data_IF_516558738840
#
_entry.id   IF_516558738840
#
_cell.length_a   1.000
_cell.length_b   1.000
_cell.length_c   1.000
_cell.angle_alpha   90.00
_cell.angle_beta   90.00
_cell.angle_gamma   90.00
#
_symmetry.space_group_name_H-M   'P 1'
#
loop_
_entity.id
_entity.type
_entity.pdbx_description
1 polymer ?
#
# COMPACT_ATOMS: atom_id res chain seq x y z
N UNK A 1 -35.32 -9.01 29.20
CA UNK A 1 -34.85 -8.75 28.41
C UNK A 1 -33.82 -9.21 27.43
N UNK A 2 -34.17 -9.85 26.51
CA UNK A 2 -33.22 -10.49 25.77
C UNK A 2 -32.98 -9.46 24.56
N UNK A 3 -32.67 -9.13 23.75
CA UNK A 3 -32.07 -8.36 22.76
C UNK A 3 -32.17 -9.11 21.86
N UNK A 4 -32.98 -9.50 20.59
CA UNK A 4 -33.48 -10.29 19.40
C UNK A 4 -32.65 -9.76 18.30
N UNK A 5 -31.50 -10.50 17.65
CA UNK A 5 -30.75 -10.33 16.97
C UNK A 5 -31.90 -10.60 15.30
N UNK A 6 -31.72 -9.56 14.87
CA UNK A 6 -32.85 -10.26 13.65
C UNK A 6 -32.56 -11.11 12.64
N UNK A 7 -33.11 -12.56 12.70
CA UNK A 7 -32.73 -13.54 11.63
C UNK A 7 -33.27 -13.12 10.53
N UNK A 8 -34.01 -11.88 9.75
CA UNK A 8 -34.58 -12.13 8.47
C UNK A 8 -33.58 -11.20 7.57
N UNK A 9 -32.31 -10.75 7.74
CA UNK A 9 -31.76 -9.88 7.11
C UNK A 9 -30.40 -11.14 6.26
N UNK A 10 -30.13 -12.15 7.06
CA UNK A 10 -29.58 -13.54 6.46
C UNK A 10 -29.75 -13.90 4.93
N UNK A 11 -31.14 -14.20 4.98
CA UNK A 11 -31.53 -14.81 3.82
C UNK A 11 -32.34 -14.08 3.07
N UNK A 12 -32.16 -12.86 2.41
CA UNK A 12 -32.46 -12.10 1.74
C UNK A 12 -31.09 -11.80 0.89
N UNK A 13 -30.08 -11.63 1.38
CA UNK A 13 -28.38 -11.14 0.74
C UNK A 13 -28.11 -12.65 0.40
N UNK A 14 -28.50 -13.43 0.64
CA UNK A 14 -28.19 -14.88 0.00
C UNK A 14 -28.98 -15.00 -1.13
N UNK A 15 -30.12 -14.75 -0.83
CA UNK A 15 -31.13 -14.88 -2.04
C UNK A 15 -30.66 -13.55 -3.62
N UNK A 16 -30.45 -12.94 -2.73
CA UNK A 16 -29.72 -11.93 -3.67
C UNK A 16 -28.75 -12.20 -4.40
N UNK A 17 -27.37 -12.50 -3.84
CA UNK A 17 -26.36 -13.49 -4.35
C UNK A 17 -26.00 -14.55 -5.39
N UNK A 18 -27.62 -15.55 -4.72
CA UNK A 18 -27.93 -16.09 -5.73
C UNK A 18 -28.30 -16.37 -6.85
N UNK A 19 -29.51 -14.92 -7.07
CA UNK A 19 -29.94 -14.46 -8.44
C UNK A 19 -28.90 -13.48 -9.05
N UNK A 20 -27.68 -13.15 -8.35
CA UNK A 20 -27.11 -12.80 -9.17
C UNK A 20 -25.98 -13.85 -10.06
N UNK A 21 -25.78 -14.83 -9.15
CA UNK A 21 -25.02 -15.80 -9.64
C UNK A 21 -25.88 -16.41 -10.80
N UNK A 22 -26.97 -16.98 -10.80
CA UNK A 22 -27.71 -17.11 -11.87
C UNK A 22 -27.84 -16.18 -13.24
N UNK A 23 -28.06 -14.76 -12.87
CA UNK A 23 -27.86 -14.03 -13.95
C UNK A 23 -27.01 -14.32 -15.05
N UNK A 24 -25.36 -13.91 -13.38
CA UNK A 24 -24.16 -14.35 -14.71
C UNK A 24 -24.15 -15.75 -15.14
N UNK A 25 -24.55 -16.84 -14.80
CA UNK A 25 -24.80 -18.08 -15.69
C UNK A 25 -25.32 -17.50 -16.89
N UNK A 26 -26.54 -16.68 -16.76
CA UNK A 26 -27.35 -16.94 -18.54
C UNK A 26 -26.69 -15.81 -19.47
N UNK A 27 -25.09 -15.28 -18.48
CA UNK A 27 -25.17 -13.99 -19.23
C UNK A 27 -23.66 -14.70 -20.11
N UNK A 28 -22.94 -15.70 -19.42
CA UNK A 28 -22.23 -16.77 -19.66
C UNK A 28 -22.65 -17.55 -20.74
N UNK A 29 -24.13 -18.04 -20.89
CA UNK A 29 -24.06 -19.00 -22.29
C UNK A 29 -24.67 -18.27 -23.16
N UNK A 30 -25.11 -17.06 -22.83
CA UNK A 30 -25.29 -15.94 -24.36
C UNK A 30 -24.24 -15.16 -24.56
N UNK A 31 -23.18 -15.93 -24.11
CA UNK A 31 -22.10 -14.54 -24.20
C UNK A 31 -22.28 -13.03 -24.18
N UNK A 32 -22.97 -12.93 -22.96
CA UNK A 32 -23.45 -11.49 -23.21
C UNK A 32 -22.58 -10.28 -23.16
N UNK A 33 -22.79 -9.07 -23.61
CA UNK A 33 -21.01 -7.91 -23.26
C UNK A 33 -21.38 -7.50 -21.41
N UNK A 34 -20.14 -8.15 -20.95
CA UNK A 34 -19.53 -7.73 -19.79
C UNK A 34 -20.29 -6.80 -19.38
N UNK A 35 -19.76 -5.42 -20.07
CA UNK A 35 -20.37 -4.24 -19.57
C UNK A 35 -21.87 -3.96 -19.43
N UNK A 36 -23.08 -4.75 -20.11
CA UNK A 36 -24.51 -5.08 -19.89
C UNK A 36 -24.99 -5.72 -18.89
N UNK A 37 -23.96 -6.69 -18.41
CA UNK A 37 -23.57 -7.57 -17.17
C UNK A 37 -23.57 -6.68 -16.20
N UNK A 38 -22.13 -6.21 -16.11
CA UNK A 38 -22.01 -4.80 -14.97
C UNK A 38 -22.97 -3.90 -14.81
N UNK A 39 -23.75 -3.64 -15.67
CA UNK A 39 -25.04 -2.75 -15.54
C UNK A 39 -25.68 -3.05 -14.87
N UNK A 40 -26.77 -4.24 -15.14
CA UNK A 40 -27.12 -4.60 -14.39
C UNK A 40 -27.40 -4.67 -13.36
N UNK A 41 -26.30 -5.71 -12.94
CA UNK A 41 -25.81 -5.94 -11.49
C UNK A 41 -25.54 -4.99 -10.57
N UNK A 42 -25.16 -4.16 -11.29
CA UNK A 42 -24.80 -2.50 -10.32
C UNK A 42 -26.23 -2.08 -10.01
N UNK A 43 -27.03 -1.96 -11.01
CA UNK A 43 -28.15 -1.78 -10.34
C UNK A 43 -28.86 -2.51 -9.68
N UNK A 44 -28.99 -4.06 -9.71
CA UNK A 44 -29.35 -5.04 -8.44
C UNK A 44 -28.68 -4.65 -7.48
N UNK A 45 -27.68 -4.70 -7.15
CA UNK A 45 -26.52 -4.35 -5.89
C UNK A 45 -27.34 -2.96 -5.08
N UNK A 46 -27.10 -1.47 -5.87
CA UNK A 46 -27.89 -0.50 -5.55
C UNK A 46 -29.34 -0.51 -5.01
N UNK A 47 -30.55 -1.01 -5.51
CA UNK A 47 -31.73 -1.31 -5.63
C UNK A 47 -31.95 -2.26 -4.03
N UNK A 48 -30.83 -2.75 -3.25
CA UNK A 48 -30.68 -3.60 -2.37
C UNK A 48 -29.80 -2.98 -1.41
N UNK A 49 -29.45 -1.96 -1.42
CA UNK A 49 -28.15 -0.92 -0.62
C UNK A 49 -26.96 -1.48 -0.27
N UNK A 50 -26.38 -2.73 -1.41
CA UNK A 50 -25.37 -2.59 -0.88
C UNK A 50 -24.22 -2.41 -1.42
N UNK A 51 -23.31 -1.58 -0.33
CA UNK A 51 -22.00 -0.74 -0.88
C UNK A 51 -20.91 -1.64 -1.49
N UNK A 52 -20.26 -0.92 -2.35
CA UNK A 52 -19.36 -1.23 -3.33
C UNK A 52 -18.27 -0.21 -3.08
N UNK A 53 -17.01 -1.27 -3.11
CA UNK A 53 -17.28 -3.06 -3.46
C UNK A 53 -17.26 -3.98 -2.37
N UNK A 54 -18.19 -4.86 -3.26
CA UNK A 54 -18.55 -6.10 -2.35
C UNK A 54 -17.42 -6.89 -2.09
N UNK A 55 -17.14 -7.11 -1.11
CA UNK A 55 -16.00 -8.46 -0.56
C UNK A 55 -16.94 -9.81 -0.60
N UNK A 56 -17.89 -9.71 -0.51
CA UNK A 56 -19.15 -10.92 -0.40
C UNK A 56 -18.84 -11.49 -1.85
N UNK A 57 -19.41 -10.49 -2.80
CA UNK A 57 -19.68 -11.07 -3.93
C UNK A 57 -18.62 -11.15 -5.02
N UNK A 58 -17.06 -10.34 -4.49
CA UNK A 58 -16.29 -11.14 -4.89
C UNK A 58 -15.64 -12.56 -5.08
N UNK A 59 -15.49 -13.05 -3.34
CA UNK A 59 -15.62 -14.76 -2.91
C UNK A 59 -16.80 -15.61 -3.73
N UNK A 60 -17.46 -14.94 -3.75
CA UNK A 60 -18.76 -15.46 -4.22
C UNK A 60 -18.26 -15.75 -6.52
N UNK A 61 -17.94 -14.76 -6.60
CA UNK A 61 -17.61 -15.14 -8.26
C UNK A 61 -16.81 -15.61 -8.82
N UNK A 62 -15.35 -15.45 -7.71
CA UNK A 62 -14.52 -16.39 -8.24
C UNK A 62 -14.60 -17.60 -7.79
N UNK A 63 -15.54 -17.99 -6.62
CA UNK A 63 -15.70 -19.50 -6.35
C UNK A 63 -16.52 -19.97 -7.38
N UNK A 64 -17.79 -19.31 -8.24
CA UNK A 64 -18.42 -19.53 -9.10
C UNK A 64 -17.74 -20.09 -10.27
N UNK A 65 -16.85 -18.60 -10.67
CA UNK A 65 -16.13 -19.26 -12.07
C UNK A 65 -15.13 -20.00 -12.02
N UNK A 66 -14.30 -20.36 -10.96
CA UNK A 66 -13.30 -20.79 -10.50
C UNK A 66 -13.57 -22.71 -11.18
N UNK A 67 -14.44 -23.41 -10.93
CA UNK A 67 -14.84 -24.78 -11.47
C UNK A 67 -15.30 -24.59 -12.95
N UNK A 68 -15.41 -23.41 -13.73
CA UNK A 68 -16.17 -22.92 -15.03
C UNK A 68 -15.53 -22.43 -15.68
N UNK A 69 -13.78 -21.72 -15.00
CA UNK A 69 -13.03 -20.39 -15.55
C UNK A 69 -12.67 -20.90 -17.20
N UNK A 70 -13.10 -21.70 -17.98
CA UNK A 70 -12.46 -22.12 -19.11
C UNK A 70 -13.00 -20.90 -20.79
N UNK A 71 -14.48 -19.94 -19.86
CA UNK A 71 -14.78 -18.85 -20.54
C UNK A 71 -13.92 -17.94 -20.82
N UNK A 72 -13.89 -17.31 -21.95
CA UNK A 72 -13.37 -15.89 -22.14
C UNK A 72 -14.15 -15.03 -21.47
N UNK A 73 -15.36 -14.81 -21.43
CA UNK A 73 -16.30 -14.40 -21.23
C UNK A 73 -16.60 -13.90 -19.26
N UNK A 74 -15.91 -15.55 -18.30
CA UNK A 74 -15.88 -14.78 -17.28
C UNK A 74 -15.09 -14.00 -16.93
N UNK A 75 -13.56 -14.35 -17.44
CA UNK A 75 -12.60 -13.41 -17.62
C UNK A 75 -12.88 -12.06 -17.61
N UNK A 76 -13.81 -11.87 -18.92
CA UNK A 76 -13.80 -10.16 -18.95
C UNK A 76 -15.09 -9.68 -18.11
N UNK A 77 -16.17 -10.52 -17.37
CA UNK A 77 -16.61 -10.17 -16.01
C UNK A 77 -15.94 -10.01 -15.23
N UNK A 78 -15.46 -10.92 -14.88
CA UNK A 78 -14.30 -10.30 -13.34
C UNK A 78 -13.21 -9.13 -13.67
N UNK A 79 -12.59 -8.66 -15.13
CA UNK A 79 -12.10 -7.41 -15.43
C UNK A 79 -12.79 -6.23 -15.25
N UNK A 80 -14.23 -6.52 -16.00
CA UNK A 80 -15.34 -5.30 -15.85
C UNK A 80 -15.39 -4.78 -14.22
N UNK A 81 -15.92 -6.33 -13.89
CA UNK A 81 -16.13 -6.05 -12.05
C UNK A 81 -14.94 -5.18 -11.74
N UNK A 82 -13.99 -5.61 -11.28
CA UNK A 82 -12.84 -5.06 -10.71
C UNK A 82 -12.87 -3.57 -11.44
N UNK A 83 -12.86 -3.09 -12.44
CA UNK A 83 -12.29 -2.04 -13.31
C UNK A 83 -13.60 -0.67 -12.88
N UNK A 84 -14.93 -1.39 -12.90
CA UNK A 84 -16.29 -0.47 -12.08
C UNK A 84 -16.43 -0.53 -10.77
N UNK A 85 -15.52 -0.96 -10.33
CA UNK A 85 -15.39 -1.34 -9.11
C UNK A 85 -16.51 -1.78 -8.13
N UNK A 86 -17.13 -2.58 -8.69
CA UNK A 86 -18.16 -3.93 -8.50
C UNK A 86 -17.62 -4.56 -7.54
N UNK A 87 -16.08 -5.04 -7.25
CA UNK A 87 -15.36 -6.04 -6.77
C UNK A 87 -14.54 -5.70 -6.21
N UNK A 88 -13.69 -5.80 -5.11
CA UNK A 88 -12.43 -4.87 -5.01
C UNK A 88 -11.05 -5.95 -5.49
N UNK A 89 -10.22 -4.69 -6.43
CA UNK A 89 -9.08 -5.51 -7.53
C UNK A 89 -8.49 -5.63 -6.85
N UNK A 90 -7.97 -5.80 -5.50
CA UNK A 90 -6.59 -6.57 -5.13
C UNK A 90 -7.07 -7.74 -4.17
N UNK A 91 -8.56 -7.99 -3.71
CA UNK A 91 -9.20 -8.98 -3.11
C UNK A 91 -8.58 -10.00 -4.54
N UNK A 92 -9.33 -9.54 -5.22
CA UNK A 92 -10.17 -10.74 -6.76
C UNK A 92 -8.38 -10.47 -7.47
N UNK A 93 -7.15 -10.41 -7.07
CA UNK A 93 -5.73 -10.85 -7.35
C UNK A 93 -5.72 -11.52 -6.25
N UNK A 94 -5.39 -10.98 -4.93
CA UNK A 94 -5.34 -12.28 -3.80
C UNK A 94 -6.30 -13.58 -3.88
N UNK A 95 -7.38 -13.71 -4.34
CA UNK A 95 -8.06 -14.86 -4.50
C UNK A 95 -7.81 -15.75 -5.82
N UNK A 96 -7.79 -15.05 -6.81
CA UNK A 96 -7.14 -16.01 -8.02
C UNK A 96 -5.69 -16.39 -7.68
N UNK A 97 -4.49 -15.87 -6.63
CA UNK A 97 -3.23 -15.99 -6.70
C UNK A 97 -3.31 -17.26 -6.27
N UNK A 98 -4.03 -17.80 -4.94
CA UNK A 98 -4.02 -18.96 -4.13
C UNK A 98 -3.78 -19.98 -4.94
N UNK A 99 -4.88 -19.93 -5.96
CA UNK A 99 -5.17 -20.93 -7.01
C UNK A 99 -4.83 -21.16 -8.28
N UNK A 100 -4.31 -20.29 -9.03
CA UNK A 100 -3.96 -20.58 -10.45
C UNK A 100 -2.51 -20.54 -10.29
N UNK A 101 -1.44 -19.90 -9.40
CA UNK A 101 0.03 -19.66 -9.20
C UNK A 101 0.06 -21.27 -8.81
N UNK A 102 -0.42 -22.24 -8.19
CA UNK A 102 -0.22 -23.12 -8.49
C UNK A 102 -0.15 -24.05 -9.18
N UNK A 103 -1.88 -23.98 -9.75
CA UNK A 103 -1.96 -24.62 -10.94
C UNK A 103 -1.61 -24.41 -12.45
N UNK A 104 -0.48 -23.55 -12.65
CA UNK A 104 -0.47 -22.66 -13.81
C UNK A 104 0.44 -23.47 -14.96
N UNK A 105 0.68 -25.08 -14.38
CA UNK A 105 1.44 -25.29 -15.24
C UNK A 105 0.27 -26.91 -16.07
N UNK A 106 -0.71 -26.66 -15.42
CA UNK A 106 -2.03 -27.57 -15.56
C UNK A 106 -2.96 -26.58 -16.87
N UNK A 107 -3.16 -25.55 -16.08
CA UNK A 107 -4.17 -24.54 -16.69
C UNK A 107 -2.92 -23.44 -16.89
N UNK A 108 -2.42 -23.30 -18.25
CA UNK A 108 -1.37 -21.74 -18.64
C UNK A 108 -2.19 -20.89 -19.25
N UNK A 109 -3.16 -21.20 -19.94
CA UNK A 109 -4.64 -20.07 -20.08
C UNK A 109 -5.01 -18.85 -19.16
N UNK A 110 -5.31 -20.10 -17.83
CA UNK A 110 -5.44 -19.22 -16.93
C UNK A 110 -4.72 -18.52 -15.65
N UNK A 111 -3.43 -19.29 -16.17
CA UNK A 111 -2.33 -17.93 -15.46
C UNK A 111 -2.06 -16.58 -16.65
N UNK A 112 -1.96 -17.02 -17.76
CA UNK A 112 -1.81 -16.01 -18.41
C UNK A 112 -2.84 -14.87 -18.60
N UNK A 113 -3.73 -14.92 -18.24
CA UNK A 113 -5.23 -14.13 -17.89
C UNK A 113 -4.95 -13.87 -16.30
N UNK A 114 -4.72 -14.49 -15.39
CA UNK A 114 -4.09 -13.48 -14.22
C UNK A 114 -3.06 -12.62 -14.29
N UNK A 115 -2.24 -13.14 -14.82
CA UNK A 115 -1.13 -12.03 -15.45
C UNK A 115 -1.44 -10.81 -16.31
N UNK A 116 -2.57 -10.94 -16.52
CA UNK A 116 -2.84 -9.80 -17.13
C UNK A 116 -3.57 -8.79 -16.36
N UNK A 117 -4.59 -9.20 -15.77
CA UNK A 117 -5.37 -8.82 -14.69
C UNK A 117 -4.59 -8.13 -13.25
N UNK A 118 -3.35 -8.51 -12.69
CA UNK A 118 -2.08 -8.34 -12.28
C UNK A 118 -1.49 -7.28 -13.14
N UNK A 119 -0.90 -7.16 -14.03
CA UNK A 119 -0.57 -6.20 -15.06
C UNK A 119 -1.76 -4.85 -14.74
N UNK A 120 -2.75 -5.36 -15.34
CA UNK A 120 -4.34 -3.92 -15.24
C UNK A 120 -4.19 -3.52 -13.64
N UNK A 121 -4.34 -3.55 -12.75
CA UNK A 121 -5.18 -4.24 -11.25
C UNK A 121 -4.05 -3.39 -10.34
N UNK A 122 -2.98 -4.22 -10.37
CA UNK A 122 -2.23 -4.19 -9.00
C UNK A 122 -1.41 -2.87 -9.04
N UNK A 123 -1.25 -2.26 -10.09
CA UNK A 123 -0.74 -1.10 -10.12
C UNK A 123 -0.83 0.06 -10.18
N UNK A 124 -3.37 0.31 -10.05
CA UNK A 124 -3.23 1.43 -9.51
C UNK A 124 -3.91 1.55 -7.69
N UNK A 125 -3.24 1.20 -7.20
CA UNK A 125 -3.06 0.97 -5.89
C UNK A 125 -3.81 2.48 -5.44
N UNK A 126 -3.29 3.14 -5.83
CA UNK A 126 -3.72 5.05 -5.66
C UNK A 126 -5.29 5.21 -5.64
N UNK A 127 -6.07 4.37 -6.18
CA UNK A 127 -7.33 4.25 -6.49
C UNK A 127 -8.17 3.58 -5.31
N UNK A 128 -7.47 2.87 -4.55
CA UNK A 128 -8.04 1.86 -3.70
C UNK A 128 -7.83 2.55 -2.25
N UNK A 129 -7.06 3.67 -2.00
CA UNK A 129 -6.90 4.10 -0.51
C UNK A 129 -7.87 4.33 0.07
N UNK A 130 -8.93 4.75 -0.76
CA UNK A 130 -10.25 5.78 -0.57
C UNK A 130 -11.52 5.12 -0.76
N UNK A 131 -11.48 4.10 -0.57
CA UNK A 131 -12.59 3.11 -0.43
C UNK A 131 -13.01 2.75 0.70
N UNK A 132 -14.41 2.92 0.95
CA UNK A 132 -15.36 2.82 2.28
C UNK A 132 -15.18 1.81 2.67
N UNK A 133 -14.94 0.65 2.48
CA UNK A 133 -14.45 -0.84 2.43
C UNK A 133 -13.45 -1.34 2.88
N UNK A 134 -12.69 -0.43 3.11
CA UNK A 134 -10.98 -0.95 2.62
C UNK A 134 -10.90 -1.74 3.94
N UNK A 135 -10.96 -1.52 5.20
CA UNK A 135 -10.82 -2.43 6.24
C UNK A 135 -11.11 -3.82 6.30
N UNK A 136 -12.25 -3.89 6.08
CA UNK A 136 -12.90 -5.37 5.34
C UNK A 136 -12.30 -5.88 4.35
N UNK A 137 -11.67 -5.70 3.15
CA UNK A 137 -11.07 -5.55 2.37
C UNK A 137 -9.48 -5.83 2.71
N UNK A 138 -8.99 -5.57 3.66
CA UNK A 138 -7.91 -5.86 3.86
C UNK A 138 -7.69 -7.10 5.10
N UNK A 139 -8.79 -6.94 5.45
CA UNK A 139 -8.83 -8.26 6.62
C UNK A 139 -9.40 -9.30 5.71
N UNK A 140 -10.10 -9.20 4.64
CA UNK A 140 -10.50 -10.49 3.32
C UNK A 140 -9.17 -10.79 2.84
N UNK A 141 -8.33 -10.04 2.38
CA UNK A 141 -6.78 -10.13 1.84
C UNK A 141 -5.82 -10.74 2.76
N UNK A 142 -5.90 -10.64 4.29
CA UNK A 142 -5.25 -10.87 5.26
C UNK A 142 -5.59 -12.78 5.02
N UNK A 143 -6.54 -12.68 5.30
CA UNK A 143 -7.30 -14.01 5.64
C UNK A 143 -7.12 -15.02 4.16
N UNK A 144 -7.43 -14.79 3.07
CA UNK A 144 -7.23 -15.39 1.75
C UNK A 144 -5.73 -15.77 1.69
N UNK A 145 -4.63 -15.07 1.44
CA UNK A 145 -3.41 -15.26 1.65
C UNK A 145 -2.79 -15.84 2.62
N UNK A 146 -3.19 -15.52 3.64
CA UNK A 146 -3.03 -16.06 5.52
C UNK A 146 -1.60 -15.38 5.42
N UNK A 147 -1.45 -13.81 5.28
CA UNK A 147 -0.59 -12.71 5.59
C UNK A 147 0.02 -12.76 7.03
N UNK A 148 -0.86 -12.76 7.68
CA UNK A 148 -0.67 -12.04 9.44
C UNK A 148 0.20 -14.18 9.67
N UNK A 149 -0.07 -14.90 9.55
CA UNK A 149 0.27 -16.54 9.58
C UNK A 149 1.65 -16.42 8.99
N UNK A 150 2.00 -15.52 7.46
CA UNK A 150 3.29 -15.54 6.63
C UNK A 150 4.31 -14.75 7.19
N UNK A 151 4.06 -13.70 7.95
CA UNK A 151 4.91 -12.82 8.08
C UNK A 151 4.41 -12.64 9.97
N UNK A 152 3.97 -13.42 10.70
CA UNK A 152 3.84 -13.63 12.18
C UNK A 152 3.35 -12.65 12.89
N UNK A 153 2.27 -11.62 11.93
CA UNK A 153 2.12 -10.55 12.63
C UNK A 153 0.75 -10.70 12.87
N UNK A 154 0.05 -10.47 14.15
CA UNK A 154 -1.47 -10.39 14.53
C UNK A 154 -1.85 -9.31 14.63
N UNK A 155 -3.09 -8.90 13.92
CA UNK A 155 -3.96 -7.55 13.49
C UNK A 155 -3.07 -6.54 12.87
N UNK A 156 -2.93 -6.86 12.13
CA UNK A 156 -2.16 -5.46 11.00
C UNK A 156 -3.10 -4.63 10.86
N UNK A 157 -2.48 -3.41 10.79
CA UNK A 157 -3.31 -2.16 10.38
C UNK A 157 -3.75 -2.65 8.62
N UNK A 158 -4.45 -1.49 8.02
CA UNK A 158 -5.12 -1.84 6.38
C UNK A 158 -3.41 -2.03 5.32
N UNK A 159 -2.53 -0.59 6.51
CA UNK A 159 -1.58 -0.30 5.68
C UNK A 159 -0.62 -1.27 5.28
N UNK A 160 -0.21 -2.16 6.50
CA UNK A 160 0.81 -2.75 6.47
C UNK A 160 0.05 -4.53 5.88
N UNK A 161 -1.26 -5.09 6.27
CA UNK A 161 -1.38 -5.88 5.24
C UNK A 161 -1.40 -5.58 3.49
N UNK A 162 -1.28 -4.39 2.99
CA UNK A 162 -0.93 -3.97 1.56
C UNK A 162 0.19 -4.44 1.31
N UNK A 163 1.12 -3.77 1.95
CA UNK A 163 2.70 -3.64 2.20
C UNK A 163 2.73 -5.25 1.78
N UNK A 164 2.13 -6.47 2.77
CA UNK A 164 2.45 -7.78 3.14
C UNK A 164 2.05 -8.59 1.50
N UNK A 165 0.61 -7.98 1.51
CA UNK A 165 -0.06 -8.29 0.13
C UNK A 165 0.86 -8.18 -1.34
N UNK A 166 0.98 -6.67 -1.19
CA UNK A 166 2.14 -6.25 -2.78
C UNK A 166 3.54 -7.80 -2.51
N UNK A 167 3.87 -7.72 -1.34
CA UNK A 167 4.99 -8.22 -1.24
C UNK A 167 4.89 -9.80 -1.64
N UNK A 168 3.36 -10.26 -1.52
CA UNK A 168 3.50 -11.68 -1.72
C UNK A 168 3.14 -11.93 -2.76
N UNK A 169 2.22 -10.97 -3.73
CA UNK A 169 2.28 -11.28 -5.26
C UNK A 169 3.52 -11.38 -5.65
N UNK A 170 4.28 -10.37 -5.46
CA UNK A 170 5.95 -10.32 -6.21
C UNK A 170 6.62 -11.67 -5.75
N UNK A 171 6.71 -12.24 -4.18
CA UNK A 171 7.03 -13.28 -4.25
C UNK A 171 6.99 -14.61 -4.80
N UNK A 172 5.44 -14.62 -4.93
CA UNK A 172 5.03 -15.38 -5.64
C UNK A 172 5.03 -15.81 -7.07
N UNK A 173 4.99 -14.41 -7.92
CA UNK A 173 5.54 -14.35 -8.97
C UNK A 173 6.70 -14.86 -9.63
N UNK A 174 8.09 -14.39 -8.52
CA UNK A 174 9.62 -14.75 -8.37
C UNK A 174 9.54 -16.30 -8.76
N UNK A 175 9.03 -17.01 -7.19
CA UNK A 175 9.07 -18.59 -6.97
C UNK A 175 8.47 -19.21 -8.53
N UNK A 176 7.42 -18.57 -8.98
CA UNK A 176 6.75 -19.49 -9.69
C UNK A 176 7.75 -19.46 -11.06
N UNK A 177 8.17 -18.61 -10.96
CA UNK A 177 8.98 -18.10 -12.60
C UNK A 177 10.54 -18.72 -12.58
N UNK A 178 10.86 -18.98 -10.96
CA UNK A 178 12.46 -20.02 -10.82
C UNK A 178 11.46 -21.19 -11.01
N UNK A 179 10.40 -21.91 -10.24
CA UNK A 179 10.68 -23.22 -10.48
C UNK A 179 10.22 -23.23 -12.24
N UNK A 180 9.43 -22.52 -13.15
CA UNK A 180 9.20 -22.95 -14.52
C UNK A 180 10.61 -22.75 -15.14
N UNK A 181 11.64 -22.21 -14.74
CA UNK A 181 13.05 -22.62 -15.29
C UNK A 181 14.25 -23.56 -14.64
N UNK A 182 13.20 -24.15 -13.76
CA UNK A 182 13.97 -25.45 -13.22
C UNK A 182 15.01 -24.71 -12.20
N UNK A 183 14.65 -23.44 -11.56
CA UNK A 183 15.60 -22.87 -10.59
C UNK A 183 16.00 -23.18 -9.12
N UNK A 184 14.59 -23.34 -8.87
CA UNK A 184 13.88 -23.85 -7.55
C UNK A 184 14.39 -24.80 -6.55
N UNK A 185 14.34 -26.15 -7.23
CA UNK A 185 14.41 -27.34 -7.41
C UNK A 185 15.91 -27.32 -6.35
N UNK A 186 16.65 -26.58 -6.77
CA UNK A 186 18.08 -26.49 -5.98
C UNK A 186 18.76 -26.47 -4.55
N UNK A 187 17.99 -25.59 -4.20
CA UNK A 187 17.62 -25.04 -2.75
C UNK A 187 16.90 -26.09 -1.84
N UNK A 188 17.40 -26.56 -0.80
CA UNK A 188 16.53 -27.25 0.14
C UNK A 188 15.88 -26.89 1.13
N UNK A 189 16.42 -25.40 1.41
CA UNK A 189 16.21 -24.50 2.34
C UNK A 189 14.48 -23.48 2.12
N UNK A 190 14.07 -23.41 1.20
CA UNK A 190 13.13 -22.19 0.03
C UNK A 190 11.95 -23.40 -0.34
N UNK A 191 11.25 -23.83 0.59
CA UNK A 191 9.75 -23.92 0.41
C UNK A 191 9.18 -23.03 -0.72
N UNK A 192 8.68 -22.64 -1.60
CA UNK A 192 7.96 -22.20 -2.22
C UNK A 192 6.71 -21.75 -1.04
N UNK A 193 6.28 -20.90 -0.73
CA UNK A 193 5.00 -19.95 0.15
C UNK A 193 3.86 -20.90 -0.23
N UNK A 194 3.78 -20.95 -1.70
CA UNK A 194 2.47 -21.54 -1.76
C UNK A 194 2.15 -23.15 -1.84
N UNK A 195 3.73 -23.89 -1.38
CA UNK A 195 3.62 -25.33 -1.44
C UNK A 195 2.66 -25.85 0.57
N UNK A 196 2.84 -24.69 0.95
CA UNK A 196 2.55 -24.51 2.31
C UNK A 196 1.00 -25.10 2.52
N UNK A 197 0.26 -24.49 1.53
CA UNK A 197 -1.10 -24.41 1.65
C UNK A 197 -1.77 -25.73 1.18
N UNK A 198 -1.16 -26.87 0.58
CA UNK A 198 -1.53 -27.95 -0.37
C UNK A 198 -1.92 -28.75 0.43
N UNK A 199 -2.18 -29.05 1.98
CA UNK A 199 -2.70 -30.01 2.53
C UNK A 199 -4.52 -30.01 2.37
N UNK A 200 -5.14 -28.96 1.65
CA UNK A 200 -6.58 -29.63 1.59
C UNK A 200 -7.17 -29.35 0.01
N UNK A 201 -6.33 -29.90 -0.80
CA UNK A 201 -7.16 -30.06 -2.14
C UNK A 201 -7.00 -31.05 -2.73
N UNK A 202 -7.15 -31.77 -2.79
CA UNK A 202 -7.64 -33.42 -3.91
C UNK A 202 -8.25 -32.54 -4.40
N UNK A 203 -7.68 -31.91 -5.59
CA UNK A 203 -8.48 -31.53 -6.28
C UNK A 203 -8.07 -32.65 -7.79
N UNK A 204 -8.83 -33.09 -7.57
CA UNK A 204 -9.54 -34.23 -9.35
C UNK A 204 -9.92 -33.46 -10.05
N UNK A 205 -9.05 -32.25 -10.90
CA UNK A 205 -8.66 -31.76 -11.86
C UNK A 205 -9.49 -32.85 -12.90
N UNK A 206 -10.98 -32.24 -13.72
CA UNK A 206 -11.26 -33.05 -14.34
C UNK A 206 -10.30 -32.82 -15.64
N UNK A 207 -10.38 -33.80 -16.38
CA UNK A 207 -9.68 -33.71 -17.73
C UNK A 207 -10.03 -32.89 -18.58
N UNK A 208 -9.87 -31.46 -18.54
CA UNK A 208 -10.28 -30.47 -19.47
C UNK A 208 -9.86 -30.07 -20.65
N UNK A 209 -8.20 -30.45 -20.49
CA UNK A 209 -7.34 -29.78 -21.22
C UNK A 209 -6.46 -30.88 -22.50
N UNK A 210 -7.27 -32.10 -22.57
CA UNK A 210 -6.02 -33.22 -23.33
C UNK A 210 -6.39 -32.46 -24.81
N UNK A 211 -6.95 -31.41 -25.47
CA UNK A 211 -6.93 -30.94 -26.73
C UNK A 211 -5.56 -29.86 -27.20
N UNK A 212 -4.71 -29.51 -26.36
CA UNK A 212 -3.46 -28.71 -26.33
C UNK A 212 -2.41 -29.16 -26.69
N UNK A 213 -2.12 -29.42 -28.09
CA UNK A 213 -1.05 -29.82 -28.12
C UNK A 213 0.28 -29.14 -27.18
N UNK A 214 1.20 -30.79 -27.16
CA UNK A 214 2.24 -30.65 -26.05
C UNK A 214 3.76 -29.17 -25.99
N UNK A 215 3.58 -29.13 -27.33
CA UNK A 215 4.70 -27.46 -27.95
C UNK A 215 3.90 -26.42 -27.91
N UNK A 216 2.37 -26.42 -27.59
CA UNK A 216 2.03 -25.07 -27.93
C UNK A 216 2.02 -24.97 -26.66
N UNK A 217 1.46 -25.88 -25.58
CA UNK A 217 1.18 -25.90 -24.23
C UNK A 217 3.07 -25.53 -23.59
N UNK A 218 4.06 -25.60 -23.95
CA UNK A 218 5.08 -25.42 -23.42
C UNK A 218 5.47 -24.12 -24.04
N UNK A 219 5.10 -23.71 -25.45
CA UNK A 219 5.55 -22.40 -25.37
C UNK A 219 5.08 -21.30 -24.93
N UNK A 220 3.05 -21.23 -24.57
CA UNK A 220 2.50 -20.86 -23.43
C UNK A 220 3.34 -20.28 -22.15
N UNK A 221 3.77 -21.74 -21.43
CA UNK A 221 4.29 -22.04 -20.26
C UNK A 221 5.96 -20.84 -20.37
N UNK A 222 6.45 -21.10 -21.49
CA UNK A 222 7.67 -19.62 -21.70
C UNK A 222 6.96 -18.43 -21.37
N UNK A 223 5.63 -18.18 -22.44
CA UNK A 223 5.29 -16.77 -22.47
C UNK A 223 4.80 -16.35 -21.85
N UNK A 224 3.97 -17.14 -20.34
CA UNK A 224 3.83 -16.81 -19.28
C UNK A 224 4.78 -16.39 -18.21
N UNK A 225 5.79 -17.03 -18.12
CA UNK A 225 6.89 -16.91 -17.61
C UNK A 225 7.59 -15.87 -17.62
N UNK A 226 7.92 -15.24 -18.94
CA UNK A 226 8.20 -14.26 -19.39
C UNK A 226 7.59 -12.95 -18.86
N UNK A 227 6.52 -12.75 -19.41
CA UNK A 227 5.50 -11.78 -18.81
C UNK A 227 5.52 -11.81 -17.23
N UNK A 228 5.60 -12.89 -16.34
CA UNK A 228 5.75 -12.79 -15.05
C UNK A 228 7.23 -12.20 -14.35
N UNK A 229 8.19 -12.00 -15.07
CA UNK A 229 9.28 -11.41 -15.36
C UNK A 229 9.33 -9.90 -15.58
N UNK A 230 8.57 -9.73 -16.65
CA UNK A 230 8.46 -8.57 -16.92
C UNK A 230 7.08 -7.62 -15.94
N UNK A 231 6.44 -8.29 -15.00
CA UNK A 231 5.66 -7.74 -14.16
C UNK A 231 6.25 -7.46 -13.48
N UNK A 232 7.37 -8.52 -12.82
CA UNK A 232 7.94 -8.44 -11.24
C UNK A 232 9.17 -6.90 -11.54
N UNK A 233 9.80 -7.23 -13.02
CA UNK A 233 10.33 -5.77 -13.50
C UNK A 233 9.63 -4.30 -13.40
N UNK A 234 7.87 -4.52 -13.64
CA UNK A 234 7.19 -2.97 -13.16
C UNK A 234 7.12 -3.07 -12.54
N UNK A 235 6.84 -4.10 -11.17
CA UNK A 235 6.83 -3.83 -9.86
C UNK A 235 7.75 -2.98 -9.07
N UNK A 236 9.00 -3.28 -8.83
CA UNK A 236 10.48 -2.70 -8.68
C UNK A 236 10.74 -1.04 -9.57
N UNK A 237 9.83 -1.07 -10.57
CA UNK A 237 10.48 0.30 -11.20
C UNK A 237 9.10 1.67 -11.06
N UNK A 238 8.12 0.96 -10.39
CA UNK A 238 6.80 1.60 -9.98
C UNK A 238 7.27 2.16 -8.24
N UNK A 239 7.55 3.16 -8.64
CA UNK A 239 7.16 4.34 -7.17
C UNK A 239 6.69 4.12 -5.82
N UNK A 240 5.29 3.88 -6.05
CA UNK A 240 4.37 3.53 -4.93
C UNK A 240 5.26 2.06 -4.62
N UNK A 241 4.90 0.78 -5.19
CA UNK A 241 5.63 -0.48 -4.89
C UNK A 241 7.20 -0.76 -4.18
N UNK A 242 7.54 0.07 -5.29
CA UNK A 242 9.05 0.41 -4.50
C UNK A 242 9.50 0.92 -3.47
N UNK A 243 8.17 2.41 -2.70
CA UNK A 243 8.21 2.51 -1.48
C UNK A 243 7.71 1.56 -0.85
N UNK A 244 6.60 0.26 -0.93
CA UNK A 244 6.09 -0.40 -0.30
C UNK A 244 7.38 -1.81 0.08
N UNK A 245 8.36 -2.05 -1.23
CA UNK A 245 8.87 -3.04 -1.09
C UNK A 245 10.68 -2.69 0.30
N UNK A 246 10.76 -1.13 0.10
CA UNK A 246 11.76 -0.49 1.50
C UNK A 246 11.24 -0.81 2.55
N UNK A 247 9.94 -0.31 2.81
CA UNK A 247 9.56 -0.94 4.25
C UNK A 247 9.66 -2.56 4.00
N UNK A 248 9.69 -3.25 3.46
CA UNK A 248 9.92 -4.62 3.82
C UNK A 248 11.77 -5.06 3.69
N UNK A 249 12.03 -4.34 3.27
CA UNK A 249 13.54 -4.68 3.36
C UNK A 249 14.02 -4.06 5.04
N UNK A 250 13.26 -2.91 5.30
CA UNK A 250 13.65 -2.65 6.95
C UNK A 250 13.35 -3.38 7.87
N UNK A 251 11.56 -3.53 7.50
CA UNK A 251 10.63 -4.81 8.57
C UNK A 251 10.47 -5.71 8.45
N UNK A 252 11.17 -6.42 7.62
CA UNK A 252 11.23 -7.86 7.31
C UNK A 252 12.09 -8.77 6.72
N UNK A 253 13.68 -8.52 7.94
CA UNK A 253 14.88 -8.59 6.94
C UNK A 253 15.15 -9.78 5.99
N UNK A 254 14.66 -11.24 7.22
CA UNK A 254 14.68 -12.29 6.67
C UNK A 254 14.18 -12.98 5.24
N UNK A 255 13.07 -12.10 5.65
CA UNK A 255 11.98 -12.44 4.44
C UNK A 255 12.46 -11.73 2.84
N UNK A 256 12.87 -10.68 3.12
CA UNK A 256 13.79 -9.45 1.99
C UNK A 256 15.08 -10.45 1.23
N UNK A 257 15.84 -10.74 2.71
CA UNK A 257 17.06 -12.14 2.40
C UNK A 257 16.72 -12.79 1.35
N UNK A 258 15.52 -13.95 1.45
CA UNK A 258 15.13 -14.84 1.30
C UNK A 258 14.94 -13.99 -0.49
N UNK A 259 14.09 -13.28 -0.54
CA UNK A 259 13.88 -13.29 -1.97
C UNK A 259 14.65 -12.20 -2.52
N UNK A 260 15.97 -11.59 -1.90
CA UNK A 260 16.55 -11.08 -2.58
C UNK A 260 17.98 -11.56 -3.26
N UNK A 261 18.13 -13.41 -2.15
CA UNK A 261 18.61 -13.98 -3.47
C UNK A 261 18.02 -15.02 -4.17
N UNK A 262 16.91 -15.29 -4.39
CA UNK A 262 15.87 -15.29 -5.39
C UNK A 262 16.14 -14.65 -6.67
N UNK A 263 15.86 -13.18 -6.30
CA UNK A 263 16.21 -12.21 -6.98
C UNK A 263 17.45 -12.41 -8.02
N UNK A 264 18.52 -12.89 -7.07
CA UNK A 264 19.68 -12.94 -7.79
C UNK A 264 19.82 -13.80 -8.23
N UNK A 265 19.37 -15.39 -8.24
CA UNK A 265 19.46 -15.99 -8.95
C UNK A 265 18.35 -16.19 -10.24
N UNK A 266 17.58 -15.72 -10.23
CA UNK A 266 16.78 -15.44 -11.60
C UNK A 266 17.68 -14.90 -12.20
N UNK A 267 18.79 -13.17 -11.59
CA UNK A 267 19.17 -12.99 -12.81
C UNK A 267 20.73 -13.41 -13.14
N UNK A 268 21.10 -14.37 -12.23
CA UNK A 268 22.22 -15.07 -12.87
C UNK A 268 22.42 -16.03 -13.31
N UNK A 269 20.99 -16.90 -13.30
CA UNK A 269 20.06 -17.93 -14.15
C UNK A 269 19.55 -18.16 -15.02
N UNK A 270 18.78 -17.19 -15.26
CA UNK A 270 17.33 -16.83 -16.14
C UNK A 270 17.79 -17.05 -17.74
N UNK A 271 17.49 -17.96 -18.60
CA UNK A 271 17.67 -17.92 -19.81
C UNK A 271 16.39 -16.84 -20.64
N UNK A 272 15.45 -16.72 -20.00
CA UNK A 272 14.64 -15.89 -20.26
C UNK A 272 14.71 -14.60 -20.17
N UNK A 273 15.22 -13.70 -19.00
CA UNK A 273 15.82 -12.44 -18.77
C UNK A 273 16.66 -12.26 -19.46
N UNK A 274 17.78 -12.92 -19.97
CA UNK A 274 18.49 -12.35 -20.91
C UNK A 274 18.11 -12.21 -22.05
N UNK A 275 17.21 -12.55 -22.61
CA UNK A 275 16.39 -12.18 -23.88
C UNK A 275 15.09 -10.85 -23.73
N UNK A 276 15.16 -10.41 -22.63
CA UNK A 276 13.90 -9.63 -22.04
C UNK A 276 14.85 -8.16 -22.38
N UNK A 277 14.11 -7.24 -22.71
CA UNK A 277 14.60 -5.94 -22.98
C UNK A 277 15.07 -5.30 -21.68
N UNK A 278 14.93 -5.84 -20.37
CA UNK A 278 15.22 -5.35 -19.01
C UNK A 278 16.28 -6.53 -18.80
N UNK A 279 17.82 -6.24 -18.95
CA UNK A 279 18.35 -7.41 -19.09
C UNK A 279 18.86 -7.82 -16.78
N UNK A 280 19.75 -8.93 -16.33
CA UNK A 280 19.86 -8.95 -15.29
C UNK A 280 20.50 -8.02 -14.82
N UNK A 281 21.66 -7.20 -15.17
CA UNK A 281 22.09 -5.49 -15.01
C UNK A 281 20.94 -4.73 -14.42
N UNK A 282 19.74 -4.42 -15.33
CA UNK A 282 18.76 -3.53 -14.98
C UNK A 282 17.83 -3.94 -13.37
N UNK A 283 17.62 -5.41 -13.31
CA UNK A 283 17.10 -6.00 -12.55
C UNK A 283 17.85 -5.95 -11.01
N UNK A 284 18.82 -6.25 -10.55
CA UNK A 284 19.99 -6.01 -9.74
C UNK A 284 20.09 -4.66 -9.57
N UNK A 285 20.22 -3.48 -10.50
CA UNK A 285 20.10 -2.46 -10.15
C UNK A 285 19.16 -1.34 -9.33
N UNK A 286 17.73 -2.05 -9.70
CA UNK A 286 16.32 -1.94 -9.33
C UNK A 286 16.44 -2.44 -7.83
N UNK A 287 17.17 -3.85 -7.53
CA UNK A 287 17.26 -4.34 -6.10
C UNK A 287 18.04 -3.31 -5.38
N UNK A 288 19.51 -2.94 -5.73
CA UNK A 288 20.26 -1.94 -5.56
C UNK A 288 19.55 -0.50 -4.58
N UNK A 289 19.30 0.13 -5.84
CA UNK A 289 18.16 1.19 -5.49
C UNK A 289 17.07 1.66 -4.88
N UNK A 290 16.62 0.38 -4.06
CA UNK A 290 15.39 0.13 -2.84
C UNK A 290 16.50 0.00 -1.96
N UNK A 291 17.48 -0.46 -1.72
CA UNK A 291 18.80 -0.41 -0.61
C UNK A 291 19.12 0.73 -0.62
N UNK A 292 19.57 1.41 -1.44
CA UNK A 292 20.19 3.12 -1.32
C UNK A 292 19.09 3.94 -0.84
N UNK A 293 17.64 3.49 -1.38
CA UNK A 293 16.42 4.40 -0.97
C UNK A 293 16.57 4.69 0.60
N UNK A 294 16.71 3.12 1.19
CA UNK A 294 17.00 2.90 2.73
C UNK A 294 18.37 3.74 3.03
N UNK A 295 19.12 3.60 2.57
CA UNK A 295 20.63 3.57 3.63
C UNK A 295 20.65 5.61 2.81
N UNK A 296 20.26 5.90 1.92
CA UNK A 296 20.24 7.56 2.27
C UNK A 296 19.52 8.05 3.01
N UNK A 297 18.32 7.65 3.63
CA UNK A 297 17.53 8.05 4.50
C UNK A 297 18.17 7.21 5.65
N UNK A 298 19.12 6.24 5.46
CA UNK A 298 19.73 5.68 6.77
C UNK A 298 21.05 6.98 7.27
N UNK A 299 22.03 7.03 5.88
CA UNK A 299 22.61 7.57 5.95
C UNK A 299 22.66 9.28 6.15
N UNK A 300 21.31 9.95 6.25
CA UNK A 300 20.91 11.20 6.83
C UNK A 300 20.85 11.34 8.24
N UNK A 301 20.30 9.87 8.31
CA UNK A 301 20.01 9.63 10.55
C UNK A 301 21.55 8.98 11.12
N UNK A 302 22.55 8.17 10.25
CA UNK A 302 23.82 7.53 10.78
C UNK A 302 24.86 7.80 10.62
N UNK A 303 25.04 8.65 9.83
CA UNK A 303 26.16 9.99 10.22
C UNK A 303 26.62 10.21 11.14
N UNK A 304 25.89 10.42 11.94
CA UNK A 304 26.24 10.64 13.45
C UNK A 304 26.70 9.70 14.19
N UNK A 305 26.81 8.78 14.10
CA UNK A 305 27.39 7.66 14.97
C UNK A 305 27.52 6.20 13.91
N UNK A 306 29.18 6.79 14.08
CA UNK A 306 30.22 5.82 14.45
C UNK A 306 31.76 6.14 14.56
N UNK A 307 31.81 6.63 15.66
CA UNK A 307 33.13 6.68 16.48
C UNK A 307 32.68 6.06 17.72
N UNK A 308 33.08 5.07 18.51
CA UNK A 308 33.57 4.72 19.28
C UNK A 308 33.64 3.27 19.66
N UNK A 309 34.60 2.51 19.85
CA UNK A 309 34.90 1.16 20.50
C UNK A 309 34.38 0.63 21.61
N UNK A 310 33.53 -0.06 21.97
CA UNK A 310 33.38 -1.48 23.36
C UNK A 310 33.50 -0.91 24.64
N UNK A 311 32.60 -1.17 25.76
CA UNK A 311 32.50 -1.91 26.68
C UNK A 311 31.15 -1.91 27.19
N UNK A 312 30.91 -2.84 28.10
CA UNK A 312 29.49 -2.91 28.52
C UNK A 312 29.24 -2.57 30.30
N UNK A 313 27.72 -1.93 30.11
CA UNK A 313 27.23 -2.26 31.53
C UNK A 313 25.89 -1.34 31.43
N UNK A 314 25.02 -1.46 32.12
CA UNK A 314 23.65 -1.26 32.75
C UNK A 314 23.23 0.56 32.96
N UNK A 315 21.53 -0.02 32.61
CA UNK A 315 21.01 1.03 33.46
C UNK A 315 19.45 1.12 32.76
N UNK A 316 18.85 0.90 33.02
CA UNK A 316 16.98 1.33 32.70
C UNK A 316 17.08 2.66 33.47
N UNK A 317 16.88 3.63 32.49
CA UNK A 317 15.86 5.21 33.33
C UNK A 317 14.58 5.25 32.41
N UNK A 318 13.73 4.84 32.58
CA UNK A 318 12.37 5.02 31.74
C UNK A 318 12.27 6.46 32.39
N UNK A 319 12.34 7.31 31.31
CA UNK A 319 11.51 8.95 31.96
C UNK A 319 10.04 8.71 31.06
N UNK A 320 9.30 8.62 32.03
CA UNK A 320 7.36 9.06 31.44
C UNK A 320 7.65 10.41 32.16
N UNK A 321 7.11 11.04 30.87
CA UNK A 321 6.36 12.15 30.02
C UNK A 321 5.22 12.10 29.37
N UNK A 322 4.05 11.17 29.76
CA UNK A 322 2.94 11.45 29.19
C UNK A 322 2.17 12.90 29.16
N UNK A 323 2.14 13.38 28.17
CA UNK A 323 0.57 14.23 28.03
C UNK A 323 0.27 15.13 26.85
N UNK A 324 0.93 14.31 25.79
CA UNK A 324 0.44 14.96 24.43
C UNK A 324 0.92 13.26 23.51
N UNK A 325 0.08 12.75 23.06
CA UNK A 325 -0.19 11.49 22.48
C UNK A 325 0.96 11.21 21.72
N UNK A 326 1.94 9.57 21.74
CA UNK A 326 2.66 9.23 20.86
C UNK A 326 2.63 9.53 19.56
N UNK A 327 1.91 9.73 18.74
CA UNK A 327 1.15 9.26 17.58
C UNK A 327 1.46 10.93 16.55
N UNK A 328 1.67 11.53 17.34
CA UNK A 328 1.44 13.32 16.82
C UNK A 328 2.91 13.85 16.43
N UNK A 329 3.65 13.42 17.33
CA UNK A 329 5.13 14.03 17.46
C UNK A 329 6.17 13.75 15.69
N UNK A 330 5.46 12.96 15.32
CA UNK A 330 5.99 12.91 13.71
C UNK A 330 5.56 13.59 12.58
N UNK A 331 4.38 14.14 12.93
CA UNK A 331 3.60 15.25 12.03
C UNK A 331 4.29 16.53 12.45
N UNK A 332 4.90 16.71 13.28
CA UNK A 332 6.02 18.15 13.68
C UNK A 332 7.47 17.86 12.96
N UNK A 333 7.30 16.43 12.39
CA UNK A 333 9.27 16.65 11.96
C UNK A 333 9.51 17.31 11.28
N UNK A 334 8.46 17.90 10.32
CA UNK A 334 9.15 18.71 9.23
C UNK A 334 9.32 20.23 9.48
N UNK A 335 8.11 20.09 10.53
CA UNK A 335 8.66 22.13 11.11
C UNK A 335 9.89 21.83 12.16
N UNK A 336 10.21 20.59 13.05
CA UNK A 336 11.41 20.85 13.84
C UNK A 336 12.46 20.93 12.67
N UNK A 337 12.75 19.80 11.41
CA UNK A 337 13.61 19.89 10.50
C UNK A 337 14.12 21.73 10.09
N UNK A 338 12.73 22.58 9.51
CA UNK A 338 13.49 23.65 8.91
C UNK A 338 13.42 24.61 10.16
N UNK A 339 13.49 24.38 11.47
CA UNK A 339 13.54 25.56 12.53
C UNK A 339 15.56 25.08 12.44
N UNK A 340 15.48 24.00 12.76
CA UNK A 340 16.65 23.26 12.98
C UNK A 340 17.49 24.12 12.01
N UNK A 341 17.16 24.27 10.58
CA UNK A 341 18.10 24.33 9.48
C UNK A 341 18.41 25.92 9.18
N UNK A 342 17.24 26.71 9.81
CA UNK A 342 16.99 28.16 9.98
C UNK A 342 18.05 28.56 11.37
N UNK A 343 17.88 28.06 12.32
CA UNK A 343 18.97 28.08 13.28
C UNK A 343 20.61 27.85 12.91
N UNK A 344 21.59 27.35 12.01
CA UNK A 344 22.52 26.87 11.53
C UNK A 344 23.12 27.43 10.44
N UNK A 345 22.54 28.67 10.09
CA UNK A 345 22.71 30.25 9.34
C UNK A 345 23.67 29.41 8.08
N UNK A 346 23.73 28.39 7.49
CA UNK A 346 24.29 28.11 6.08
C UNK A 346 24.00 28.68 5.01
N UNK A 347 22.42 28.39 5.27
CA UNK A 347 21.72 28.54 4.00
C UNK A 347 20.20 28.99 4.27
N UNK A 348 20.36 30.09 4.00
CA UNK A 348 18.95 31.15 3.48
C UNK A 348 18.37 31.85 4.25
N UNK A 349 17.81 32.92 3.99
CA UNK A 349 17.24 33.75 4.75
C UNK A 349 15.70 33.36 5.29
N UNK A 350 15.49 34.20 6.50
CA UNK A 350 14.37 33.70 7.62
C UNK A 350 13.38 33.75 7.21
N UNK A 351 13.00 34.51 6.27
CA UNK A 351 11.83 35.48 5.56
C UNK A 351 10.86 34.18 4.97
N UNK A 352 11.66 33.43 4.43
CA UNK A 352 11.34 31.88 3.37
C UNK A 352 11.06 30.87 4.41
N UNK A 353 11.42 30.23 5.63
CA UNK A 353 10.83 29.90 6.91
C UNK A 353 9.83 30.32 7.24
N UNK A 354 9.22 31.53 7.62
CA UNK A 354 8.59 32.03 8.10
C UNK A 354 6.95 31.74 7.08
N UNK A 355 7.37 32.07 5.72
CA UNK A 355 6.03 31.18 4.48
C UNK A 355 5.99 30.08 4.67
N UNK A 356 7.07 29.01 4.98
CA UNK A 356 6.96 27.72 4.41
C UNK A 356 6.37 27.33 6.01
N UNK A 357 6.30 27.30 7.14
CA UNK A 357 5.83 26.97 8.47
C UNK A 357 4.94 27.61 8.24
N UNK A 358 4.19 28.85 8.06
CA UNK A 358 3.06 29.41 7.90
C UNK A 358 2.05 27.89 7.12
N UNK A 359 2.59 27.82 5.77
CA UNK A 359 1.63 26.83 5.00
C UNK A 359 1.76 25.52 5.98
N UNK A 360 2.51 25.05 6.44
CA UNK A 360 2.56 23.43 7.15
C UNK A 360 2.00 23.83 8.04
N UNK A 361 2.14 24.79 9.56
CA UNK A 361 0.85 24.75 10.22
C UNK A 361 -0.90 24.96 9.51
N UNK A 362 -0.97 25.78 8.49
CA UNK A 362 -2.48 25.66 8.57
C UNK A 362 -3.18 23.70 8.39
N UNK A 363 -2.12 22.90 7.10
CA UNK A 363 -1.84 21.48 6.98
C UNK A 363 -2.42 21.22 7.74
N UNK A 364 -1.82 21.17 9.22
CA UNK A 364 -1.36 20.84 10.14
C UNK A 364 -2.29 21.06 10.93
N UNK A 365 -3.17 22.52 11.31
CA UNK A 365 -4.28 22.33 11.71
C UNK A 365 -5.50 21.66 10.90
N UNK A 366 -5.70 21.73 9.52
CA UNK A 366 -6.55 21.03 8.89
C UNK A 366 -6.89 19.73 8.42
N UNK A 367 -5.60 18.94 8.74
CA UNK A 367 -5.95 17.61 8.73
C UNK A 367 -6.23 17.38 10.39
N UNK A 368 -5.45 17.85 11.44
CA UNK A 368 -5.51 17.30 12.49
C UNK A 368 -7.03 17.32 13.54
N UNK A 369 -8.28 18.72 12.55
CA UNK A 369 -9.19 19.57 13.11
C UNK A 369 -9.07 19.87 14.36
N UNK A 370 -7.78 20.33 14.73
CA UNK A 370 -7.26 20.61 16.09
C UNK A 370 -8.42 22.23 16.37
N UNK A 371 -8.28 22.93 17.45
CA UNK A 371 -8.28 24.14 17.56
C UNK A 371 -6.95 25.15 17.62
N UNK A 372 -7.16 26.45 16.74
CA UNK A 372 -6.09 26.89 16.75
C UNK A 372 -5.17 27.38 17.78
N UNK A 373 -5.69 26.94 18.84
CA UNK A 373 -4.76 27.45 20.32
C UNK A 373 -4.00 26.28 20.64
N UNK A 374 -4.67 25.14 20.21
CA UNK A 374 -3.61 23.58 19.97
C UNK A 374 -2.38 24.14 19.23
N UNK A 375 -2.89 24.15 18.07
CA UNK A 375 -1.64 24.21 17.02
C UNK A 375 -0.81 25.00 17.33
N UNK A 376 -0.65 26.22 17.91
CA UNK A 376 -0.08 27.41 18.33
C UNK A 376 0.92 27.21 19.51
N UNK A 377 0.16 26.04 20.04
CA UNK A 377 0.91 25.54 21.19
C UNK A 377 1.66 24.65 20.87
N UNK A 378 1.42 23.52 19.77
CA UNK A 378 2.07 22.57 18.90
C UNK A 378 3.63 23.66 18.61
N UNK A 379 3.30 24.45 17.96
CA UNK A 379 4.34 25.56 17.46
C UNK A 379 5.19 25.83 18.22
N UNK A 380 4.99 26.31 19.23
CA UNK A 380 5.88 26.70 20.50
C UNK A 380 6.81 25.82 20.96
N UNK A 381 5.82 24.32 21.48
CA UNK A 381 6.01 23.32 22.15
C UNK A 381 7.56 22.77 21.05
N UNK A 382 7.03 22.80 19.56
CA UNK A 382 8.12 22.31 18.73
C UNK A 382 9.81 23.48 19.16
N UNK A 383 8.74 24.38 18.87
CA UNK A 383 10.58 25.60 19.18
C UNK A 383 11.45 25.74 20.25
N UNK A 384 10.25 25.51 21.31
CA UNK A 384 10.86 25.02 22.75
C UNK A 384 11.89 23.75 23.03
N UNK A 385 11.22 22.45 22.24
CA UNK A 385 11.87 21.45 22.16
C UNK A 385 13.28 21.66 21.39
N UNK A 386 13.70 22.24 20.06
CA UNK A 386 15.19 22.53 19.92
C UNK A 386 15.62 23.40 20.51
N UNK A 387 15.31 24.42 21.52
CA UNK A 387 16.44 25.00 22.64
C UNK A 387 16.50 24.45 23.26
N UNK A 388 15.63 23.53 24.22
CA UNK A 388 15.96 22.58 25.18
C UNK A 388 17.86 21.70 24.36
N UNK A 389 17.19 21.06 23.37
CA UNK A 389 18.33 19.96 22.74
C UNK A 389 19.47 21.15 22.41
N UNK A 390 19.68 22.24 22.48
CA UNK A 390 20.51 23.36 21.88
C UNK A 390 21.79 23.05 23.61
N UNK A 391 20.77 23.27 24.65
CA UNK A 391 21.23 23.71 25.99
C UNK A 391 22.20 22.58 26.60
N UNK A 392 21.75 21.17 26.09
CA UNK A 392 22.65 19.75 26.32
C UNK A 392 23.94 20.07 25.77
N UNK A 393 24.11 20.04 24.55
CA UNK A 393 25.08 20.47 23.47
C UNK A 393 26.75 20.29 24.82
N UNK A 394 27.08 19.74 25.09
CA UNK A 394 28.21 19.95 26.47
C UNK A 394 29.32 20.58 25.65
N UNK A 395 29.53 20.54 24.36
CA UNK A 395 31.05 20.86 23.45
C UNK A 395 30.85 21.44 22.05
N UNK A 396 30.76 22.55 22.46
CA UNK A 396 31.10 23.50 21.62
C UNK A 396 31.21 25.13 22.30
N UNK A 397 32.18 26.42 21.74
CA UNK A 397 32.00 27.63 21.74
C UNK A 397 30.31 27.93 21.65
N UNK A 398 30.19 28.51 23.08
CA UNK A 398 28.78 29.11 23.19
C UNK A 398 28.78 30.72 22.47
N UNK A 399 28.24 30.65 21.53
CA UNK A 399 27.44 32.28 21.67
C UNK A 399 25.77 31.36 21.08
N UNK A 400 24.82 30.96 21.61
CA UNK A 400 23.35 30.84 20.51
C UNK A 400 22.35 30.56 20.86
N UNK A 401 22.32 30.26 22.27
CA UNK A 401 20.94 30.44 23.31
C UNK A 401 20.03 31.47 23.80
N UNK A 402 20.35 32.63 23.47
CA UNK A 402 19.48 34.06 23.48
C UNK A 402 19.54 34.46 22.25
N UNK A 403 20.45 34.01 21.08
CA UNK A 403 19.77 34.43 19.68
C UNK A 403 19.31 33.23 19.17
N UNK A 404 19.00 31.82 19.67
CA UNK A 404 18.45 31.00 19.39
C UNK A 404 17.04 30.99 19.29
N UNK A 405 17.07 31.32 21.16
CA UNK A 405 15.42 32.06 21.21
C UNK A 405 15.22 33.05 20.76
N UNK A 406 15.74 33.71 20.54
CA UNK A 406 15.52 35.24 19.53
C UNK A 406 14.71 35.32 18.25
N UNK A 407 15.46 34.67 17.87
CA UNK A 407 15.23 34.02 16.07
C UNK A 407 13.39 33.06 16.36
N UNK A 408 14.04 31.88 17.15
CA UNK A 408 12.72 30.99 17.41
C UNK A 408 11.53 31.43 17.61
N UNK A 409 11.58 32.79 18.67
CA UNK A 409 10.53 33.31 18.86
C UNK A 409 9.84 34.46 17.76
N UNK A 410 10.77 34.94 17.25
CA UNK A 410 10.28 35.91 15.75
C UNK A 410 9.86 35.17 14.95
N UNK A 411 10.16 34.12 14.65
CA UNK A 411 9.72 33.38 13.42
C UNK A 411 8.50 32.26 14.24
N UNK A 412 8.19 31.97 14.84
CA UNK A 412 6.95 31.35 15.52
C UNK A 412 6.12 32.35 16.26
N UNK A 413 6.29 33.79 16.12
CA UNK A 413 5.25 34.78 16.52
C UNK A 413 5.09 35.91 15.09
N UNK A 414 5.75 35.44 13.98
CA UNK A 414 5.59 36.09 12.44
C UNK A 414 4.67 34.88 11.74
N UNK A 415 4.59 33.63 12.33
CA UNK A 415 3.74 32.75 11.54
C UNK A 415 2.36 33.02 12.62
N UNK A 416 2.54 33.04 13.35
CA UNK A 416 0.88 33.03 14.15
C UNK A 416 0.33 34.49 13.85
N UNK A 417 1.24 35.83 13.98
CA UNK A 417 0.61 36.92 13.38
C UNK A 417 0.22 37.12 11.81
N UNK A 418 0.95 36.35 11.23
CA UNK A 418 0.78 35.97 9.20
C UNK A 418 -0.82 35.08 9.40
N UNK A 419 -0.74 34.24 10.29
CA UNK A 419 -2.18 33.36 10.25
C UNK A 419 -3.57 33.99 10.94
N UNK A 420 -2.86 35.03 11.57
CA UNK A 420 -4.40 35.87 12.39
C UNK A 420 -4.92 37.07 11.54
N UNK A 421 -3.87 37.66 11.13
CA UNK A 421 -4.18 38.70 10.10
C UNK A 421 -4.49 38.33 8.64
N UNK A 422 -4.53 36.97 8.24
CA UNK A 422 -4.87 36.29 7.10
C UNK A 422 -6.22 36.16 7.91
N UNK A 423 -6.47 35.16 9.16
CA UNK A 423 -8.02 34.84 9.18
C UNK A 423 -8.54 36.18 9.74
N UNK A 424 -8.19 36.77 10.06
CA UNK A 424 -8.94 37.93 10.50
C UNK A 424 -9.86 38.91 8.70
N UNK A 425 -8.48 39.22 8.03
CA UNK A 425 -8.93 39.43 6.59
C UNK A 425 -9.92 38.92 6.18
N UNK A 426 -9.71 37.26 6.05
CA UNK A 426 -10.85 36.30 5.61
C UNK A 426 -12.10 36.72 6.02
N UNK A 427 -12.28 37.17 7.13
CA UNK A 427 -13.75 37.13 8.11
C UNK A 427 -14.19 38.57 7.72
N UNK A 428 -13.66 39.63 7.41
CA UNK A 428 -13.83 40.74 7.19
C UNK A 428 -14.31 40.94 5.62
N UNK A 429 -13.28 40.37 5.09
CA UNK A 429 -14.17 40.29 3.05
C UNK A 429 -15.65 39.37 3.43
N UNK A 430 -15.48 38.14 4.18
CA UNK A 430 -16.99 37.60 4.81
C UNK A 430 -17.99 38.30 5.08
N UNK A 431 -17.52 39.42 6.09
CA UNK A 431 -18.54 40.15 6.49
C UNK A 431 -18.77 41.27 5.72
N UNK A 432 -18.01 41.70 4.45
CA UNK A 432 -18.23 42.99 3.73
C UNK A 432 -19.42 41.83 2.44
N UNK A 433 -19.31 41.27 2.60
CA UNK A 433 -19.92 39.98 1.41
C UNK A 433 -21.62 39.76 2.17
N UNK A 434 -21.66 39.61 3.79
CA UNK A 434 -22.96 39.42 3.85
C UNK A 434 -24.23 40.68 3.32
N UNK A 435 -25.51 39.81 3.90
CA UNK A 435 -26.41 40.85 2.96
C UNK A 435 -26.68 42.30 3.44
N UNK A 436 -25.62 43.25 2.93
CA UNK A 436 -26.39 44.83 3.32
C UNK A 436 -26.34 45.80 2.12
N UNK A 437 -26.06 44.98 0.75
CA UNK A 437 -26.41 45.84 -0.48
C UNK A 437 -27.38 45.21 -1.35
N UNK A 438 -28.68 44.15 -0.44
CA UNK A 438 -29.78 44.58 -1.43
C UNK A 438 -30.90 45.58 -0.77
N UNK A 439 -31.35 46.38 -1.05
CA UNK A 439 -31.72 47.27 -0.40
C UNK A 439 -31.79 49.11 -0.96
N UNK A 440 -32.06 49.50 -2.40
CA UNK A 440 -32.49 50.37 -2.92
C UNK A 440 -31.99 50.94 -4.44
N UNK A 441 -33.04 50.16 -5.04
CA UNK A 441 -33.32 50.85 -6.51
C UNK A 441 -34.85 51.10 -6.03
N UNK A 442 -35.47 52.30 -6.05
CA UNK A 442 -36.90 52.47 -6.31
C UNK A 442 -36.42 53.80 -7.24
#
# INVERSE_FOLDING_TARGET
>A
MASAVPAQTIDADELLLCSILHRTDFALQINANPNVWAEEITSMLHSSAVTLPSVELAHRLVSHFFWNCHGPTAWKILDVSASRNIIPPLLLLALLSTRIVYCRRLQPIAYKLYLELVKLHAFMLETHFNSPNNQMIMESIDDVIKLSQIYGQKDCEPGVVLVEFVFSILSQLLEASLDDERLLYNIPEIKPRWLSNSHDMDIDVPDCNNRMHRRQKEWLLRENTKLAIEIIVEFLQNKMTSRLLSLVHRNMPLHWGSFNYQMQLLASNSSLLRNLKHNANTLLSLMENIRVGVSHERNTKSKLESNVVVTPTGSQISFAGQSYGSSWSSLWLPIDLILEDALDGGQVAAFSAIEIITGLVKLLHSVSGSKWQNTFLGLWTVALRLVQRERDLKAGPIPRLDTCMCLLLSITTHVVANIVEEEESELIEEAERGPSNQGKSK
#
